data_IF_770989210338
#
_entry.id   IF_770989210338
#
_cell.length_a   1.000
_cell.length_b   1.000
_cell.length_c   1.000
_cell.angle_alpha   90.00
_cell.angle_beta   90.00
_cell.angle_gamma   90.00
#
_symmetry.space_group_name_H-M   'P 1'
#
loop_
_entity.id
_entity.type
_entity.pdbx_description
1 polymer ?
#
# COMPACT_ATOMS: atom_id res chain seq x y z
N UNK A 1 0.82 33.51 -13.69
CA UNK A 1 -0.26 32.69 -13.68
C UNK A 1 0.43 31.44 -13.51
N UNK A 2 -0.05 30.82 -12.24
CA UNK A 2 1.11 29.21 -12.16
C UNK A 2 0.07 28.36 -12.60
N UNK A 3 1.28 27.98 -13.41
CA UNK A 3 0.47 26.36 -14.23
C UNK A 3 0.84 25.12 -13.60
N UNK A 4 -0.35 24.65 -12.92
CA UNK A 4 0.38 22.95 -12.79
C UNK A 4 0.29 21.98 -13.63
N UNK A 5 1.73 21.89 -14.03
CA UNK A 5 2.21 20.78 -14.13
C UNK A 5 1.57 19.35 -13.57
N UNK A 6 1.36 18.59 -13.92
CA UNK A 6 0.87 17.46 -13.53
C UNK A 6 1.73 16.12 -14.15
N UNK A 7 2.31 16.41 -14.92
CA UNK A 7 3.78 15.35 -15.42
C UNK A 7 4.54 15.37 -14.49
N UNK A 8 4.97 16.45 -13.93
CA UNK A 8 5.79 16.55 -12.60
C UNK A 8 5.17 16.03 -11.88
N UNK A 9 4.52 15.71 -11.55
CA UNK A 9 4.07 15.08 -10.07
C UNK A 9 3.81 13.46 -10.04
N UNK A 10 4.62 12.81 -11.34
CA UNK A 10 5.01 11.91 -11.93
C UNK A 10 6.03 10.67 -10.44
N UNK A 11 4.87 10.06 -9.88
CA UNK A 11 5.44 9.04 -8.96
C UNK A 11 6.95 8.58 -8.70
N UNK A 12 6.45 9.24 -6.90
CA UNK A 12 8.47 8.69 -6.00
C UNK A 12 7.86 6.99 -6.19
N UNK A 13 8.78 6.55 -6.55
CA UNK A 13 9.23 4.93 -6.70
C UNK A 13 9.63 4.43 -5.29
N UNK A 14 8.24 4.03 -4.31
CA UNK A 14 8.70 3.75 -3.11
C UNK A 14 8.66 2.23 -3.31
N UNK A 15 10.13 1.87 -2.38
CA UNK A 15 10.45 0.45 -2.53
C UNK A 15 9.79 -0.62 -1.08
N UNK A 16 9.59 -1.80 -1.31
CA UNK A 16 9.72 -2.27 -0.10
C UNK A 16 10.12 -3.92 -0.35
N UNK A 17 10.24 -4.23 0.99
CA UNK A 17 11.38 -5.34 0.90
C UNK A 17 10.07 -6.82 1.07
N UNK A 18 9.99 -7.42 0.66
CA UNK A 18 9.09 -8.82 0.97
C UNK A 18 10.11 -10.14 0.72
N UNK A 19 10.24 -10.96 1.75
CA UNK A 19 11.23 -11.83 1.94
C UNK A 19 12.37 -12.05 1.41
N UNK A 20 13.06 -10.83 1.37
CA UNK A 20 14.38 -10.75 0.70
C UNK A 20 14.34 -9.75 -0.58
N UNK A 21 13.52 -9.97 -1.48
CA UNK A 21 13.17 -9.42 -2.70
C UNK A 21 12.85 -8.34 -2.34
N UNK A 22 13.38 -7.17 -3.22
CA UNK A 22 12.74 -5.40 -3.29
C UNK A 22 11.77 -5.83 -4.31
N UNK A 23 10.52 -5.15 -4.03
CA UNK A 23 9.40 -4.76 -5.15
C UNK A 23 9.36 -3.40 -5.23
N UNK A 24 8.63 -2.45 -6.12
CA UNK A 24 8.13 -1.01 -5.97
C UNK A 24 6.45 -0.82 -6.18
N UNK A 25 6.22 -0.15 -4.94
CA UNK A 25 4.41 0.42 -4.81
C UNK A 25 4.53 1.04 -6.37
N UNK A 26 3.46 0.50 -6.74
CA UNK A 26 2.75 1.72 -8.06
C UNK A 26 1.88 2.19 -7.54
N UNK A 27 1.85 3.29 -8.00
CA UNK A 27 1.28 4.71 -7.88
C UNK A 27 0.06 4.25 -8.22
N UNK A 28 -1.23 4.22 -7.15
CA UNK A 28 -2.79 3.94 -7.33
C UNK A 28 -3.45 5.26 -8.09
N UNK A 29 -3.81 4.59 -9.36
CA UNK A 29 -4.79 5.36 -9.78
C UNK A 29 -5.78 5.95 -9.16
N UNK A 30 -6.32 6.74 -9.16
CA UNK A 30 -7.86 6.91 -8.66
C UNK A 30 -8.70 6.32 -9.32
N UNK A 31 -9.33 5.70 -10.02
CA UNK A 31 -9.90 4.75 -10.57
C UNK A 31 -9.93 3.08 -9.88
N UNK A 32 -8.93 2.89 -9.50
CA UNK A 32 -8.43 2.08 -8.09
C UNK A 32 -8.63 2.09 -6.94
N UNK A 33 -8.51 3.36 -6.66
CA UNK A 33 -9.16 4.19 -5.15
C UNK A 33 -10.43 3.62 -4.96
N UNK A 34 -10.71 3.94 -6.15
CA UNK A 34 -13.15 4.02 -6.22
C UNK A 34 -13.20 2.35 -6.17
N UNK A 35 -12.49 1.22 -7.03
CA UNK A 35 -12.63 -0.37 -6.87
C UNK A 35 -12.53 -0.45 -5.93
N UNK A 36 -11.09 -0.10 -4.96
CA UNK A 36 -11.12 -0.78 -3.60
C UNK A 36 -11.94 -0.26 -2.37
N UNK A 37 -12.74 0.82 -2.40
CA UNK A 37 -13.67 1.75 -1.67
C UNK A 37 -14.93 0.87 -2.15
N UNK A 38 -15.78 0.50 -3.43
CA UNK A 38 -16.41 -0.18 -3.47
C UNK A 38 -16.89 -1.82 -2.81
N UNK A 39 -15.60 -2.29 -3.31
CA UNK A 39 -15.07 -3.75 -3.22
C UNK A 39 -15.15 -3.86 -1.53
N UNK A 40 -14.86 -3.08 -0.65
CA UNK A 40 -14.86 -3.01 0.38
C UNK A 40 -15.96 -2.73 1.24
N UNK A 41 -16.87 -2.02 1.02
CA UNK A 41 -18.30 -1.98 1.45
C UNK A 41 -19.38 -3.18 0.38
N UNK A 42 -18.90 -3.79 -0.31
CA UNK A 42 -19.68 -5.14 -0.66
C UNK A 42 -18.77 -6.33 0.07
N UNK A 43 -18.42 -5.80 0.81
CA UNK A 43 -18.03 -7.37 2.06
C UNK A 43 -19.03 -6.98 2.77
N UNK A 44 -19.68 -7.87 3.00
CA UNK A 44 -20.29 -8.13 4.80
C UNK A 44 -19.79 -8.20 5.48
N UNK A 45 -18.97 -7.92 6.28
CA UNK A 45 -18.09 -7.62 7.55
C UNK A 45 -18.36 -8.93 8.38
N UNK A 46 -19.75 -9.90 8.36
CA UNK A 46 -19.10 -11.31 8.66
C UNK A 46 -18.34 -12.47 8.15
N UNK A 47 -17.94 -12.30 7.06
CA UNK A 47 -17.19 -13.07 6.88
C UNK A 47 -15.16 -12.70 6.86
N UNK A 48 -14.53 -13.03 7.51
CA UNK A 48 -13.15 -12.97 8.14
C UNK A 48 -12.78 -13.59 7.16
N UNK A 49 -12.63 -14.24 6.30
CA UNK A 49 -12.08 -15.14 5.04
C UNK A 49 -12.32 -14.08 3.73
N UNK A 50 -13.43 -13.58 3.21
CA UNK A 50 -13.26 -12.20 2.66
C UNK A 50 -12.68 -11.07 3.03
N UNK A 51 -12.61 -10.54 4.00
CA UNK A 51 -11.76 -9.11 4.97
C UNK A 51 -10.28 -9.47 4.12
N UNK A 52 -9.44 -11.06 4.30
CA UNK A 52 -8.12 -11.22 4.18
C UNK A 52 -7.90 -11.37 2.59
N UNK A 53 -9.13 -11.99 2.14
CA UNK A 53 -8.83 -11.60 0.44
C UNK A 53 -8.80 -10.18 0.03
N UNK A 54 -9.65 -9.71 0.52
CA UNK A 54 -9.57 -8.25 -0.18
C UNK A 54 -8.46 -6.98 0.31
N UNK A 55 -8.33 -7.41 1.78
CA UNK A 55 -6.51 -6.66 2.08
C UNK A 55 -5.40 -7.52 0.88
N UNK A 56 -5.35 -8.55 0.89
CA UNK A 56 -4.51 -9.37 -0.44
C UNK A 56 -4.81 -9.06 -1.82
N UNK A 57 -6.20 -8.89 -2.18
CA UNK A 57 -6.18 -8.03 -3.15
C UNK A 57 -5.34 -6.53 -3.10
N UNK A 58 -5.92 -5.70 -2.48
CA UNK A 58 -5.22 -4.69 -2.06
C UNK A 58 -3.83 -4.06 -2.37
N UNK A 59 -3.19 -5.76 -1.51
CA UNK A 59 -1.39 -5.49 -1.84
C UNK A 59 -1.52 -5.70 -2.85
N UNK A 60 -1.99 -6.64 -3.67
CA UNK A 60 -1.53 -6.72 -4.97
C UNK A 60 -1.49 -5.72 -5.60
N UNK A 61 -2.40 -5.11 -6.15
CA UNK A 61 -2.95 -3.56 -6.65
C UNK A 61 -1.95 -2.54 -6.78
N UNK A 62 -1.61 -2.61 -5.50
CA UNK A 62 -0.11 -1.89 -4.57
C UNK A 62 1.33 -2.41 -5.48
N UNK A 63 1.23 -3.65 -5.26
CA UNK A 63 3.22 -4.08 -5.62
C UNK A 63 2.42 -5.19 -6.97
N UNK A 64 2.05 -4.69 -8.22
CA UNK A 64 1.67 -6.20 -8.92
C UNK A 64 2.56 -6.60 -9.81
N UNK A 65 3.81 -6.23 -9.45
CA UNK A 65 5.08 -7.27 -9.96
C UNK A 65 5.59 -8.62 -8.52
N UNK A 66 4.81 -8.46 -7.86
CA UNK A 66 5.16 -9.78 -6.36
C UNK A 66 4.14 -10.38 -6.65
N UNK A 67 4.76 -12.23 -6.51
CA UNK A 67 4.27 -12.94 -6.50
C UNK A 67 3.03 -13.24 -5.62
N UNK A 68 1.71 -13.97 -5.97
CA UNK A 68 0.34 -14.17 -5.07
C UNK A 68 1.13 -14.90 -3.87
N UNK A 69 2.28 -15.75 -4.06
CA UNK A 69 2.52 -16.83 -2.47
C UNK A 69 3.61 -15.78 -1.63
N UNK A 70 4.15 -15.12 -2.35
CA UNK A 70 4.74 -13.79 -1.35
C UNK A 70 4.26 -12.76 -0.64
N UNK A 71 2.86 -12.28 -1.30
CA UNK A 71 1.58 -11.28 -0.37
C UNK A 71 1.12 -12.73 0.44
N UNK A 72 0.53 -13.88 -0.14
CA UNK A 72 0.33 -14.71 0.81
C UNK A 72 1.10 -15.40 2.47
N UNK A 73 1.91 -15.03 1.99
CA UNK A 73 3.12 -15.86 2.75
C UNK A 73 3.08 -14.57 3.86
N UNK A 74 2.91 -13.33 3.50
CA UNK A 74 2.72 -12.15 4.36
C UNK A 74 1.98 -12.32 6.39
N UNK A 75 2.32 -12.26 7.19
CA UNK A 75 1.34 -12.89 8.52
C UNK A 75 0.72 -11.14 8.60
N UNK A 76 -0.89 -11.12 9.51
CA UNK A 76 -1.47 -9.94 9.32
C UNK A 76 -0.97 -8.80 10.04
N UNK A 77 0.12 -8.64 10.74
CA UNK A 77 0.88 -7.22 10.89
C UNK A 77 1.53 -7.31 10.01
N UNK A 78 1.68 -7.69 9.20
CA UNK A 78 2.96 -7.18 7.52
C UNK A 78 1.85 -7.29 6.58
N UNK A 79 0.77 -7.32 6.54
CA UNK A 79 -0.13 -6.78 5.77
C UNK A 79 -0.64 -5.87 5.71
N UNK A 80 -1.01 -5.50 7.21
CA UNK A 80 -1.37 -4.34 7.54
C UNK A 80 -0.68 -3.24 7.23
N UNK A 81 0.84 -3.27 7.99
CA UNK A 81 1.69 -2.69 7.54
C UNK A 81 2.45 -1.92 6.11
N UNK A 82 2.26 -2.96 5.30
CA UNK A 82 2.11 -2.77 3.67
C UNK A 82 1.43 -1.83 3.57
N UNK A 83 -0.24 -2.44 3.48
CA UNK A 83 -1.44 -1.16 3.19
C UNK A 83 -1.12 0.12 3.90
N UNK A 84 -0.92 0.16 5.38
CA UNK A 84 -0.65 1.29 5.92
C UNK A 84 0.00 2.40 5.21
N UNK A 85 1.38 1.30 4.43
CA UNK A 85 2.35 1.79 3.73
C UNK A 85 2.21 2.32 2.52
N UNK A 86 1.39 1.75 1.73
CA UNK A 86 1.12 2.12 0.60
C UNK A 86 -0.02 3.70 0.56
N UNK A 87 -1.37 3.81 1.45
CA UNK A 87 -1.80 4.75 2.02
C UNK A 87 -1.23 5.98 2.65
N UNK A 88 0.12 5.91 3.44
CA UNK A 88 0.62 7.06 3.55
C UNK A 88 0.72 7.99 3.11
N UNK A 89 0.62 9.03 2.99
CA UNK A 89 1.41 10.54 2.25
C UNK A 89 2.65 10.46 2.35
N UNK A 90 3.09 11.25 1.24
CA UNK A 90 5.02 11.49 1.34
C UNK A 90 5.19 12.02 2.80
N UNK A 91 4.21 12.86 3.56
CA UNK A 91 4.37 13.69 4.57
C UNK A 91 4.24 12.53 5.84
N UNK A 92 3.88 11.83 5.87
CA UNK A 92 3.58 10.65 7.17
C UNK A 92 4.68 9.78 7.49
N UNK A 93 5.71 9.48 6.30
CA UNK A 93 6.40 8.48 5.97
C UNK A 93 7.83 9.39 6.51
N UNK A 94 7.78 10.72 6.31
CA UNK A 94 8.64 11.63 6.86
C UNK A 94 8.94 11.33 8.66
N UNK A 95 7.80 11.77 9.41
CA UNK A 95 7.87 11.70 10.56
C UNK A 95 8.42 10.43 11.10
N UNK A 96 8.00 9.37 10.54
CA UNK A 96 8.39 7.80 11.26
C UNK A 96 9.56 7.45 11.08
N UNK A 97 10.64 8.13 10.56
CA UNK A 97 11.95 7.83 10.22
C UNK A 97 12.71 8.89 11.36
N UNK A 98 11.74 9.79 11.97
CA UNK A 98 12.57 11.33 12.82
C UNK A 98 12.25 11.02 14.15
N UNK A 99 11.41 9.97 14.63
CA UNK A 99 11.38 9.56 16.14
C UNK A 99 11.95 8.70 16.65
N UNK A 100 13.17 8.19 16.21
CA UNK A 100 13.60 6.69 16.63
C UNK A 100 15.23 7.49 16.78
N UNK A 101 15.88 8.41 16.75
CA UNK A 101 17.35 8.65 17.37
C UNK A 101 17.33 9.67 18.84
N UNK A 102 16.33 9.34 19.69
CA UNK A 102 15.95 10.14 20.70
C UNK A 102 15.78 9.13 21.91
N UNK A 103 16.84 8.28 22.43
CA UNK A 103 16.28 7.56 23.94
C UNK A 103 17.60 6.68 24.08
N UNK A 104 19.18 6.95 24.32
CA UNK A 104 19.46 6.25 25.00
C UNK A 104 20.58 6.50 25.57
#
# INVERSE_FOLDING_TARGET
MKLLNLDELVGNKRPVVLNGTTYYIHEQTVGQLIEAVNSSRALNGDDPLAMFEALVATAKQAIPDAPDEEIRALNMTQLQALIAFVNASETDLVEATAGDDEGK
#
